data_IF_494870878446
#
_entry.id   IF_494870878446
#
_cell.length_a   1.000
_cell.length_b   1.000
_cell.length_c   1.000
_cell.angle_alpha   90.00
_cell.angle_beta   90.00
_cell.angle_gamma   90.00
#
_symmetry.space_group_name_H-M   'P 1'
#
loop_
_entity.id
_entity.type
_entity.pdbx_description
1 polymer ?
#
# COMPACT_ATOMS: atom_id res chain seq x y z
N UNK A 1 19.67 0.95 12.49
CA UNK A 1 20.17 0.02 12.23
C UNK A 1 19.54 -0.97 11.47
N UNK A 2 20.54 -2.05 10.42
CA UNK A 2 19.90 -2.69 9.84
C UNK A 2 19.90 -4.15 10.22
N UNK A 3 18.55 -4.38 10.22
CA UNK A 3 18.65 -6.07 10.94
C UNK A 3 18.98 -7.14 10.34
N UNK A 4 19.17 -6.74 8.93
CA UNK A 4 19.40 -7.62 7.70
C UNK A 4 20.65 -7.97 7.37
N UNK A 5 21.55 -6.83 8.05
CA UNK A 5 22.93 -6.53 8.27
C UNK A 5 23.33 -7.08 8.89
N UNK A 6 23.38 -7.51 9.96
CA UNK A 6 23.28 -7.94 11.45
C UNK A 6 23.06 -9.69 10.89
N UNK A 7 22.23 -9.95 10.47
CA UNK A 7 21.70 -11.51 10.47
C UNK A 7 22.74 -11.66 9.29
N UNK A 8 22.96 -11.38 8.38
CA UNK A 8 24.16 -11.33 7.16
C UNK A 8 25.80 -11.96 7.70
N UNK A 9 25.57 -13.24 7.19
CA UNK A 9 26.95 -14.00 7.38
C UNK A 9 27.09 -14.29 9.13
N UNK A 10 26.07 -14.65 9.52
CA UNK A 10 25.81 -15.56 11.17
C UNK A 10 25.12 -16.35 10.65
N UNK A 11 26.04 -17.47 11.00
CA UNK A 11 25.84 -19.06 10.42
C UNK A 11 25.01 -19.35 11.69
N UNK A 12 25.04 -18.88 13.04
CA UNK A 12 24.99 -19.47 14.49
C UNK A 12 24.33 -18.37 15.21
N UNK A 13 23.09 -18.60 16.08
CA UNK A 13 22.44 -17.72 16.92
C UNK A 13 23.33 -16.72 17.58
N UNK A 14 24.54 -17.58 18.16
CA UNK A 14 25.33 -16.88 19.13
C UNK A 14 25.96 -15.67 18.66
N UNK A 15 26.52 -15.92 17.25
CA UNK A 15 27.20 -14.64 16.55
C UNK A 15 26.49 -13.55 16.15
N UNK A 16 25.00 -13.62 16.27
CA UNK A 16 23.89 -12.00 16.44
C UNK A 16 24.24 -11.62 17.76
N UNK A 17 23.67 -12.47 19.33
CA UNK A 17 23.74 -12.04 19.75
C UNK A 17 25.22 -11.25 20.36
N UNK A 18 26.01 -11.72 20.23
CA UNK A 18 27.91 -11.45 20.12
C UNK A 18 28.04 -10.00 19.54
N UNK A 19 27.59 -9.78 18.42
CA UNK A 19 27.51 -8.80 17.44
C UNK A 19 26.68 -7.35 17.82
N UNK A 20 25.74 -7.72 18.26
CA UNK A 20 24.69 -6.96 18.89
C UNK A 20 25.46 -6.42 20.47
N UNK A 21 25.79 -7.13 21.00
CA UNK A 21 26.54 -6.68 22.52
C UNK A 21 27.74 -6.04 21.85
N UNK A 22 28.22 -6.61 21.00
CA UNK A 22 29.80 -4.93 20.91
C UNK A 22 29.03 -3.93 20.13
N UNK A 23 27.60 -3.75 19.42
CA UNK A 23 27.37 -2.46 19.06
C UNK A 23 26.62 -1.75 20.23
N UNK A 24 25.94 -2.40 20.95
CA UNK A 24 25.58 -1.95 22.25
C UNK A 24 26.19 -1.15 22.74
N UNK A 25 27.91 -2.19 23.27
CA UNK A 25 28.85 -1.25 23.91
C UNK A 25 29.98 -0.55 23.53
N UNK A 26 29.81 -0.43 21.80
CA UNK A 26 30.50 0.68 21.35
C UNK A 26 29.91 2.25 20.96
N UNK A 27 28.11 1.62 21.29
CA UNK A 27 27.06 2.90 21.18
C UNK A 27 27.48 3.80 22.86
N UNK A 28 27.67 3.01 24.15
CA UNK A 28 27.79 3.46 25.69
C UNK A 28 28.99 4.54 25.44
N UNK A 29 29.85 4.27 24.41
CA UNK A 29 31.20 4.83 24.23
C UNK A 29 30.98 6.54 23.97
N UNK A 30 29.66 6.44 23.03
CA UNK A 30 29.74 7.77 22.11
C UNK A 30 28.74 8.75 23.31
N UNK A 31 29.13 9.28 23.64
CA UNK A 31 28.04 10.54 24.28
C UNK A 31 26.80 11.05 23.19
N UNK A 32 25.66 11.08 23.99
CA UNK A 32 24.39 11.30 22.95
C UNK A 32 23.89 10.74 21.86
N UNK A 33 24.48 8.94 21.69
CA UNK A 33 24.09 8.06 20.86
C UNK A 33 22.46 7.98 20.86
N UNK A 34 22.27 7.76 19.56
CA UNK A 34 20.27 7.58 19.75
C UNK A 34 20.36 6.07 18.49
N UNK A 35 20.00 5.35 19.16
CA UNK A 35 20.07 3.84 18.34
C UNK A 35 18.39 3.88 17.53
N UNK A 36 18.69 4.44 16.15
CA UNK A 36 16.91 3.88 15.06
C UNK A 36 17.62 2.57 14.65
N UNK A 37 15.86 1.97 14.99
CA UNK A 37 15.54 0.57 14.66
C UNK A 37 14.38 0.58 14.02
N UNK A 38 14.08 0.35 13.06
CA UNK A 38 13.01 0.02 11.66
C UNK A 38 12.95 -1.44 12.03
N UNK A 39 11.10 -1.21 12.31
CA UNK A 39 10.17 -2.57 12.26
C UNK A 39 10.95 -3.20 13.56
N UNK A 40 10.88 -2.60 14.75
CA UNK A 40 11.37 -2.66 15.99
C UNK A 40 10.57 -4.15 16.74
N UNK A 41 9.23 -3.84 16.08
CA UNK A 41 8.58 -5.41 16.54
C UNK A 41 9.69 -6.61 15.87
N UNK A 42 10.05 -6.68 15.02
CA UNK A 42 10.58 -7.80 14.17
C UNK A 42 12.25 -8.32 15.27
N UNK A 43 12.50 -7.82 16.17
CA UNK A 43 13.33 -8.11 17.42
C UNK A 43 12.70 -8.42 18.81
N UNK A 44 11.63 -8.15 18.91
CA UNK A 44 10.89 -8.35 19.92
C UNK A 44 9.63 -9.24 19.85
N UNK A 45 9.82 -9.37 18.89
CA UNK A 45 7.85 -10.39 18.38
C UNK A 45 8.02 -11.04 17.66
N UNK A 46 9.86 -12.18 17.28
CA UNK A 46 9.93 -13.25 16.21
C UNK A 46 9.35 -14.22 17.07
N UNK A 47 8.84 -14.36 18.52
CA UNK A 47 8.25 -15.70 19.08
C UNK A 47 7.12 -15.81 18.99
N UNK A 48 6.43 -16.62 17.66
CA UNK A 48 4.82 -17.48 17.27
C UNK A 48 5.22 -18.50 16.51
N UNK A 49 5.74 -18.18 15.34
CA UNK A 49 5.63 -19.35 14.09
C UNK A 49 6.92 -20.13 13.65
N UNK A 50 7.08 -21.40 14.49
CA UNK A 50 8.32 -22.36 13.95
C UNK A 50 9.67 -21.64 15.30
N UNK A 51 9.66 -21.38 16.32
CA UNK A 51 10.31 -22.63 17.32
C UNK A 51 11.60 -21.96 17.50
N UNK A 52 12.63 -21.00 16.49
CA UNK A 52 14.11 -20.70 16.32
C UNK A 52 13.72 -19.02 17.10
N UNK A 53 13.07 -18.54 17.72
CA UNK A 53 13.42 -16.91 18.24
C UNK A 53 14.40 -16.45 18.70
N UNK A 54 15.17 -15.71 18.56
CA UNK A 54 15.77 -14.81 19.07
C UNK A 54 15.07 -13.89 20.16
N UNK A 55 15.19 -13.99 21.17
CA UNK A 55 14.83 -12.89 22.01
C UNK A 55 15.22 -12.12 22.55
N UNK A 56 15.75 -11.00 21.22
CA UNK A 56 16.27 -9.57 21.56
C UNK A 56 16.33 -8.98 22.42
N UNK A 57 15.03 -8.87 23.13
CA UNK A 57 14.22 -8.14 24.22
C UNK A 57 15.21 -8.28 25.59
N UNK A 58 15.79 -9.51 25.85
CA UNK A 58 16.76 -9.43 27.18
C UNK A 58 17.50 -8.92 27.03
N UNK A 59 18.70 -8.57 25.91
CA UNK A 59 19.26 -7.73 25.33
C UNK A 59 19.33 -6.37 25.75
N UNK A 60 18.08 -5.74 25.26
CA UNK A 60 18.28 -4.26 25.01
C UNK A 60 17.53 -4.08 26.46
N UNK A 61 16.71 -4.79 27.17
CA UNK A 61 15.86 -4.65 28.20
C UNK A 61 17.04 -4.01 29.73
N UNK A 62 18.42 -3.85 30.14
CA UNK A 62 19.13 -3.55 30.75
C UNK A 62 19.17 -2.28 30.51
N UNK A 63 19.83 -2.17 29.38
CA UNK A 63 20.42 -0.49 28.72
C UNK A 63 19.07 0.36 28.75
N UNK A 64 18.24 0.01 28.06
CA UNK A 64 17.00 0.92 28.02
C UNK A 64 16.31 0.98 29.80
N UNK A 65 16.86 -0.06 30.73
CA UNK A 65 16.31 0.84 32.54
C UNK A 65 17.30 1.13 32.94
N UNK A 66 18.40 1.50 32.73
CA UNK A 66 19.30 2.52 33.41
C UNK A 66 19.51 3.32 32.45
N UNK A 67 19.05 3.65 31.13
CA UNK A 67 18.95 4.69 30.84
C UNK A 67 20.10 4.92 29.59
N UNK A 68 20.91 4.19 29.66
CA UNK A 68 22.52 3.78 28.92
C UNK A 68 22.60 4.20 27.80
N UNK A 69 21.47 3.42 26.91
CA UNK A 69 20.80 3.43 25.89
C UNK A 69 19.75 4.54 25.24
N UNK A 70 19.76 5.54 24.55
CA UNK A 70 18.43 6.01 23.99
C UNK A 70 18.43 5.58 22.45
N UNK A 71 17.02 4.91 22.67
CA UNK A 71 16.74 4.21 20.76
C UNK A 71 15.41 5.01 20.79
N UNK A 72 15.05 5.17 19.34
CA UNK A 72 13.55 5.74 18.40
C UNK A 72 13.74 4.06 17.80
N UNK A 73 12.13 3.36 17.96
CA UNK A 73 11.87 2.29 17.12
C UNK A 73 10.99 2.45 16.80
N UNK A 74 10.73 2.22 15.11
CA UNK A 74 9.23 2.28 14.51
C UNK A 74 8.67 1.22 14.47
N UNK A 75 7.17 0.87 14.33
CA UNK A 75 6.21 -0.46 14.14
C UNK A 75 5.09 0.33 13.67
N UNK A 76 4.36 -0.60 13.06
CA UNK A 76 2.66 -0.34 13.19
C UNK A 76 2.03 -0.70 14.29
N UNK A 77 0.84 -0.21 14.19
CA UNK A 77 -0.04 0.15 15.29
C UNK A 77 -0.53 -1.69 15.32
N UNK A 78 -1.03 -1.83 14.78
CA UNK A 78 -1.31 -4.17 14.90
C UNK A 78 -0.41 -4.41 15.75
N UNK A 79 0.79 -4.23 15.38
CA UNK A 79 2.24 -5.27 15.69
C UNK A 79 2.15 -4.41 17.33
N UNK A 80 2.59 -3.17 17.23
CA UNK A 80 2.49 -2.72 18.52
C UNK A 80 1.46 -3.35 19.78
N UNK A 81 0.22 -3.54 19.19
CA UNK A 81 -0.79 -3.81 20.45
C UNK A 81 -0.23 -5.82 20.62
N UNK A 82 -0.10 -6.69 19.59
CA UNK A 82 0.19 -7.72 19.25
C UNK A 82 1.13 -8.37 20.30
N UNK A 83 2.82 -7.56 20.21
CA UNK A 83 3.80 -7.78 20.64
C UNK A 83 4.41 -7.29 21.89
N UNK A 84 3.96 -5.42 21.63
CA UNK A 84 4.97 -5.02 22.25
C UNK A 84 4.30 -4.69 23.75
N UNK A 85 2.79 -4.43 23.75
CA UNK A 85 2.13 -3.48 24.73
C UNK A 85 2.07 -4.89 25.63
N UNK A 86 2.41 -5.88 25.14
CA UNK A 86 2.09 -7.19 26.07
C UNK A 86 3.23 -7.48 26.88
N UNK A 87 4.91 -6.98 26.82
CA UNK A 87 6.28 -7.03 27.09
C UNK A 87 5.65 -5.77 28.14
N UNK A 88 5.84 -5.64 29.24
CA UNK A 88 5.57 -4.66 30.28
C UNK A 88 6.78 -4.36 31.13
N UNK A 89 8.03 -4.78 30.36
CA UNK A 89 9.22 -4.17 30.42
C UNK A 89 9.52 -3.16 29.99
N UNK A 90 9.39 -3.49 28.38
CA UNK A 90 9.14 -3.08 27.16
C UNK A 90 9.00 -1.92 26.87
N UNK A 91 7.20 -1.74 26.89
CA UNK A 91 6.48 -0.89 27.28
C UNK A 91 6.50 0.60 28.35
N UNK A 92 7.04 0.38 29.46
CA UNK A 92 7.31 1.21 30.26
C UNK A 92 8.23 2.06 29.89
N UNK A 93 9.65 1.53 29.11
CA UNK A 93 10.36 1.95 28.98
C UNK A 93 10.60 3.11 27.48
N UNK A 94 9.68 2.43 26.93
CA UNK A 94 8.96 3.65 25.35
C UNK A 94 7.81 4.76 25.91
N UNK A 95 8.26 5.41 25.41
CA UNK A 95 7.23 6.94 24.97
C UNK A 95 6.15 6.50 23.79
N UNK A 96 5.22 5.76 23.44
CA UNK A 96 4.42 5.76 22.45
C UNK A 96 4.52 7.00 21.82
N UNK A 97 4.66 7.47 20.69
CA UNK A 97 4.46 8.50 19.99
C UNK A 97 3.61 8.06 19.13
N UNK A 98 1.78 8.75 18.63
CA UNK A 98 1.44 8.21 17.55
C UNK A 98 1.44 9.08 16.08
N UNK A 99 1.60 8.32 15.16
CA UNK A 99 2.09 9.00 13.59
C UNK A 99 0.49 9.14 13.01
N UNK A 100 -0.35 9.95 13.05
CA UNK A 100 -1.25 10.11 12.10
C UNK A 100 -1.39 10.07 10.61
N UNK A 101 -1.96 9.10 9.50
CA UNK A 101 -1.73 9.95 8.34
C UNK A 101 -2.09 10.79 8.20
N UNK A 102 -1.03 11.74 7.26
CA UNK A 102 -1.14 13.19 7.03
C UNK A 102 -2.46 13.30 6.43
N UNK A 103 -3.35 14.45 6.32
CA UNK A 103 -4.39 14.93 5.99
C UNK A 103 -3.70 15.20 4.39
N UNK A 104 -5.07 15.57 2.80
CA UNK A 104 -4.77 15.67 1.81
C UNK A 104 -3.95 17.24 1.31
N UNK A 105 -4.66 17.95 2.34
CA UNK A 105 -3.68 19.61 2.11
C UNK A 105 -2.45 19.37 2.67
N UNK A 106 -2.00 18.71 4.02
CA UNK A 106 -0.71 18.33 3.97
C UNK A 106 0.62 17.45 3.62
N UNK A 107 -0.21 16.64 2.84
CA UNK A 107 0.33 15.80 1.95
C UNK A 107 0.80 16.66 0.21
N UNK A 108 -0.37 17.53 0.03
CA UNK A 108 0.01 18.75 -1.31
C UNK A 108 0.84 19.06 -0.47
N UNK A 109 1.14 19.67 0.09
CA UNK A 109 2.55 20.86 1.02
C UNK A 109 3.88 19.65 1.00
N UNK A 110 3.71 18.14 1.24
CA UNK A 110 4.64 17.49 1.53
C UNK A 110 5.61 17.56 -0.12
N UNK A 111 4.64 16.57 -0.59
CA UNK A 111 4.89 16.78 -2.23
C UNK A 111 5.53 18.43 -2.99
N UNK A 112 4.84 19.27 -2.41
CA UNK A 112 5.43 20.37 -3.22
C UNK A 112 6.89 20.35 -2.26
N UNK A 113 7.54 20.21 -0.95
CA UNK A 113 8.32 20.10 -0.44
C UNK A 113 9.51 19.15 -1.73
N UNK A 114 8.93 17.80 -1.56
CA UNK A 114 9.70 17.04 -2.34
C UNK A 114 9.67 17.02 -3.98
N UNK A 115 9.41 17.98 -4.61
CA UNK A 115 8.77 18.46 -5.45
C UNK A 115 10.43 18.59 -6.89
N UNK A 116 11.20 19.14 -6.02
CA UNK A 116 12.56 19.27 -6.59
C UNK A 116 13.23 18.20 -6.62
N UNK A 117 13.62 17.38 -6.04
CA UNK A 117 14.30 15.58 -5.45
C UNK A 117 13.93 15.36 -7.03
N UNK A 118 12.24 14.87 -7.22
CA UNK A 118 12.18 13.89 -8.14
C UNK A 118 12.19 14.64 -9.56
N UNK A 119 11.84 16.20 -9.51
CA UNK A 119 12.25 16.45 -11.29
C UNK A 119 13.73 16.96 -11.15
N UNK A 120 14.59 17.09 -10.12
CA UNK A 120 16.14 17.19 -10.92
C UNK A 120 16.48 15.11 -11.55
N UNK A 121 16.14 14.07 -10.36
CA UNK A 121 16.47 12.79 -10.26
C UNK A 121 15.67 12.38 -12.02
N UNK A 122 14.07 12.80 -11.97
CA UNK A 122 13.69 12.06 -13.95
C UNK A 122 13.77 12.92 -14.51
N UNK A 123 14.44 14.46 -14.47
CA UNK A 123 14.63 15.45 -15.76
C UNK A 123 13.19 15.85 -15.90
N UNK A 124 12.57 15.88 -15.11
CA UNK A 124 10.70 16.57 -15.99
C UNK A 124 10.67 17.66 -14.91
N UNK A 125 9.26 18.09 -14.90
CA UNK A 125 8.40 19.41 -14.22
C UNK A 125 7.24 19.20 -13.61
N UNK A 126 6.92 19.15 -12.28
CA UNK A 126 5.49 18.71 -12.24
C UNK A 126 4.56 19.72 -12.04
N UNK A 127 3.36 19.73 -13.16
CA UNK A 127 2.71 20.97 -12.61
C UNK A 127 1.64 21.07 -11.49
N UNK A 128 1.49 22.03 -10.70
CA UNK A 128 1.05 22.34 -9.27
C UNK A 128 -0.39 21.52 -9.46
N UNK A 129 -1.32 21.73 -10.38
CA UNK A 129 -2.29 20.16 -10.58
C UNK A 129 -2.05 19.21 -10.82
N UNK A 130 -1.21 18.59 -11.04
CA UNK A 130 -0.58 17.29 -10.99
C UNK A 130 -0.27 16.78 -9.39
N UNK A 131 0.67 17.22 -9.03
CA UNK A 131 0.41 17.26 -7.49
C UNK A 131 -0.48 17.17 -6.65
N UNK A 132 -1.41 18.11 -6.82
CA UNK A 132 -2.62 17.79 -6.61
C UNK A 132 -3.64 16.80 -7.13
N UNK A 133 -3.67 16.57 -8.26
CA UNK A 133 -4.53 15.52 -8.91
C UNK A 133 -3.85 13.93 -7.95
N UNK A 134 -2.73 13.39 -8.12
CA UNK A 134 -2.25 12.85 -7.47
C UNK A 134 -2.52 12.50 -6.04
N UNK A 135 -2.36 12.93 -5.08
CA UNK A 135 -2.57 13.49 -3.90
C UNK A 135 -4.43 12.74 -4.08
N UNK A 136 -5.08 13.65 -4.61
CA UNK A 136 -6.86 13.41 -4.79
C UNK A 136 -6.60 11.53 -5.11
N UNK A 137 -6.54 11.65 -6.19
CA UNK A 137 -6.61 10.26 -7.15
C UNK A 137 -6.51 9.18 -6.46
N UNK A 138 -5.05 9.40 -5.49
CA UNK A 138 -4.33 7.90 -4.74
C UNK A 138 -4.80 7.97 -3.48
N UNK A 139 -5.41 8.94 -2.85
CA UNK A 139 -6.62 8.94 -1.87
C UNK A 139 -7.39 8.14 -1.90
N UNK A 140 -8.49 8.40 -3.29
CA UNK A 140 -9.32 7.96 -3.37
C UNK A 140 -9.64 6.48 -3.96
N UNK A 141 -8.36 5.77 -4.96
CA UNK A 141 -8.68 4.92 -5.49
C UNK A 141 -8.01 3.81 -5.13
N UNK A 142 -6.72 4.32 -4.13
CA UNK A 142 -5.82 3.49 -3.75
C UNK A 142 -6.32 3.34 -1.98
N UNK A 143 -6.79 2.45 -1.85
CA UNK A 143 -7.44 2.56 -0.22
C UNK A 143 -6.60 1.08 0.58
N UNK A 144 -5.95 0.51 -0.28
CA UNK A 144 -5.18 -0.50 0.64
C UNK A 144 -3.52 0.34 1.23
N UNK A 145 -3.37 1.59 0.46
CA UNK A 145 -2.52 2.33 1.05
C UNK A 145 -2.28 3.66 1.63
N UNK A 146 -1.48 4.14 2.84
CA UNK A 146 -1.79 5.18 3.20
C UNK A 146 -0.95 6.59 2.61
N UNK A 147 -0.99 7.56 2.88
CA UNK A 147 -0.76 9.33 2.36
C UNK A 147 0.53 9.05 3.71
N UNK A 148 1.53 9.84 3.22
CA UNK A 148 1.80 10.33 1.88
C UNK A 148 2.46 9.49 0.70
N UNK A 149 3.05 7.96 1.31
CA UNK A 149 3.70 7.05 0.32
C UNK A 149 3.04 7.00 -0.88
N UNK A 150 2.00 7.02 -1.53
CA UNK A 150 1.27 5.88 -2.13
C UNK A 150 0.75 7.42 -3.33
N UNK A 151 1.07 8.61 -2.49
CA UNK A 151 0.65 9.96 -3.46
C UNK A 151 2.72 10.46 -3.92
N UNK A 152 3.65 10.00 -3.06
CA UNK A 152 4.80 10.06 -3.61
C UNK A 152 5.38 8.71 -4.91
N UNK A 153 5.03 7.96 -4.38
CA UNK A 153 4.99 6.05 -5.43
C UNK A 153 4.20 7.33 -7.07
N UNK A 154 2.94 7.67 -6.68
CA UNK A 154 2.37 8.00 -8.08
C UNK A 154 3.29 9.22 -9.02
N UNK A 155 3.85 9.95 -8.06
CA UNK A 155 4.61 11.06 -9.04
C UNK A 155 6.17 10.59 -9.20
N UNK A 156 6.39 9.62 -8.48
CA UNK A 156 7.92 8.92 -8.90
C UNK A 156 7.89 8.31 -9.94
N UNK A 157 6.80 7.51 -10.38
CA UNK A 157 6.39 6.57 -11.19
C UNK A 157 6.08 7.06 -12.62
N UNK A 158 5.08 7.97 -12.54
CA UNK A 158 5.29 9.00 -13.86
C UNK A 158 6.30 9.60 -14.24
N UNK A 159 7.59 10.03 -13.17
CA UNK A 159 8.98 10.51 -13.57
C UNK A 159 10.06 9.18 -14.48
N UNK A 160 9.64 8.22 -13.60
CA UNK A 160 10.12 7.03 -13.96
C UNK A 160 10.07 6.62 -15.39
N UNK A 161 8.32 6.35 -15.78
CA UNK A 161 8.05 6.26 -17.29
C UNK A 161 8.54 6.95 -17.74
N UNK A 162 9.03 8.40 -17.98
CA UNK A 162 9.26 9.15 -18.90
C UNK A 162 10.65 9.14 -19.16
N UNK A 163 11.67 8.65 -18.08
CA UNK A 163 12.74 7.87 -18.60
C UNK A 163 12.89 6.21 -19.86
N UNK A 164 11.95 6.11 -18.66
CA UNK A 164 11.77 4.58 -19.87
C UNK A 164 11.92 4.98 -21.21
N UNK A 165 10.86 6.09 -21.93
CA UNK A 165 10.79 6.35 -23.32
C UNK A 165 11.27 7.06 -23.82
N UNK A 166 11.73 6.53 -24.98
CA UNK A 166 12.66 7.09 -25.77
C UNK A 166 12.25 8.56 -25.81
N UNK A 167 13.83 9.20 -26.67
CA UNK A 167 14.11 10.60 -26.06
C UNK A 167 12.57 11.42 -26.99
N UNK A 168 12.42 10.75 -28.39
CA UNK A 168 11.43 11.56 -28.82
C UNK A 168 10.01 11.49 -28.28
N UNK A 169 9.71 10.73 -27.74
CA UNK A 169 8.48 10.73 -27.13
C UNK A 169 7.88 10.97 -25.35
N UNK A 170 9.55 11.54 -25.11
CA UNK A 170 9.76 12.03 -23.57
C UNK A 170 9.18 13.44 -23.57
N UNK A 171 8.10 13.40 -22.44
CA UNK A 171 7.25 14.67 -21.70
C UNK A 171 8.44 14.93 -21.10
N UNK A 172 8.68 16.52 -20.89
CA UNK A 172 9.29 17.12 -20.07
C UNK A 172 8.19 17.70 -19.06
N UNK A 173 6.79 17.72 -19.05
CA UNK A 173 6.36 19.01 -18.38
C UNK A 173 4.89 17.63 -18.15
N UNK A 174 4.63 17.40 -16.63
CA UNK A 174 3.77 16.49 -16.49
C UNK A 174 2.29 17.11 -15.62
N UNK A 175 1.33 16.72 -16.92
CA UNK A 175 -0.01 17.34 -16.39
C UNK A 175 -0.62 16.15 -15.12
N UNK A 176 -1.98 16.86 -15.41
CA UNK A 176 -3.32 15.99 -14.50
C UNK A 176 -3.40 14.90 -15.19
N UNK A 177 -3.79 14.31 -16.64
CA UNK A 177 -3.48 13.47 -17.67
C UNK A 177 -2.66 12.24 -16.90
N UNK A 178 -1.22 12.72 -17.34
CA UNK A 178 -0.23 11.66 -17.08
C UNK A 178 -0.32 11.20 -15.81
N UNK A 179 -0.80 11.93 -14.26
CA UNK A 179 -0.90 11.27 -12.90
C UNK A 179 -2.49 10.42 -13.12
N UNK A 180 -3.56 10.50 -14.07
CA UNK A 180 -4.40 10.11 -14.29
C UNK A 180 -4.33 8.25 -14.71
N UNK A 181 -3.36 8.73 -16.11
CA UNK A 181 -2.88 7.24 -16.25
C UNK A 181 -2.40 6.11 -15.70
N UNK A 182 -1.19 7.29 -14.89
CA UNK A 182 -0.39 6.15 -13.97
C UNK A 182 -1.41 5.68 -12.88
N UNK A 183 -2.14 6.66 -12.11
CA UNK A 183 -3.29 6.01 -11.37
C UNK A 183 -4.68 4.60 -11.34
N UNK A 184 -4.49 4.87 -12.72
CA UNK A 184 -5.63 4.27 -13.51
C UNK A 184 -5.02 2.70 -13.60
N UNK A 185 -3.64 2.62 -14.22
CA UNK A 185 -2.45 1.56 -14.21
C UNK A 185 -2.34 0.87 -12.51
N UNK A 186 -2.38 1.43 -11.66
CA UNK A 186 -1.91 1.44 -10.16
C UNK A 186 -3.03 0.95 -9.66
N UNK A 187 -4.23 1.06 -9.92
CA UNK A 187 -5.32 0.85 -8.93
C UNK A 187 -6.11 -0.14 -9.98
N UNK A 188 -5.64 -0.54 -11.05
CA UNK A 188 -6.37 -1.45 -12.02
C UNK A 188 -7.59 -1.16 -12.44
N UNK A 189 -7.75 0.29 -12.16
CA UNK A 189 -8.98 0.69 -12.93
C UNK A 189 -8.93 0.88 -14.49
N UNK A 190 -9.94 0.35 -15.70
CA UNK A 190 -9.59 0.30 -16.63
C UNK A 190 -9.47 2.03 -17.13
N UNK A 191 -8.17 2.56 -17.71
CA UNK A 191 -8.10 3.86 -18.25
C UNK A 191 -9.38 4.67 -19.28
N UNK A 192 -9.85 5.11 -18.77
CA UNK A 192 -11.47 6.00 -19.17
C UNK A 192 -11.11 6.15 -20.50
N UNK A 193 -11.33 5.02 -21.84
CA UNK A 193 -12.25 6.07 -22.64
C UNK A 193 -13.83 5.77 -22.28
N UNK A 194 -14.28 6.94 -21.52
CA UNK A 194 -15.69 7.15 -22.10
C UNK A 194 -15.45 8.11 -22.96
N UNK A 195 -15.07 7.51 -24.36
CA UNK A 195 -15.39 7.52 -25.87
C UNK A 195 -16.84 6.97 -25.96
N UNK A 196 -16.86 7.67 -27.38
CA UNK A 196 -18.15 6.77 -28.56
C UNK A 196 -18.49 5.12 -27.98
N UNK A 197 -17.83 4.61 -27.87
CA UNK A 197 -17.70 3.23 -28.02
C UNK A 197 -18.36 2.56 -26.85
N UNK A 198 -18.28 3.19 -25.65
CA UNK A 198 -18.55 2.25 -24.34
C UNK A 198 -19.83 2.54 -24.34
N UNK A 199 -20.54 3.41 -25.10
CA UNK A 199 -22.41 3.60 -25.65
C UNK A 199 -23.04 2.78 -26.43
N UNK A 200 -21.25 2.28 -27.45
CA UNK A 200 -22.31 1.01 -28.34
C UNK A 200 -22.12 0.04 -27.58
N UNK A 201 -20.86 -0.22 -26.79
CA UNK A 201 -20.86 -1.80 -25.92
C UNK A 201 -21.94 -2.17 -25.50
N UNK A 202 -22.32 -0.66 -24.43
CA UNK A 202 -23.27 -1.21 -23.40
C UNK A 202 -24.60 -1.67 -24.13
N UNK A 203 -24.82 -1.25 -24.99
CA UNK A 203 -26.17 -1.40 -26.07
C UNK A 203 -26.16 -2.47 -26.69
N UNK A 204 -25.10 -3.22 -26.92
CA UNK A 204 -24.85 -4.66 -27.39
C UNK A 204 -24.86 -5.45 -26.53
N UNK A 205 -24.45 -4.86 -25.08
CA UNK A 205 -24.25 -6.06 -24.35
C UNK A 205 -25.04 -6.84 -23.86
N UNK A 206 -26.14 -6.88 -23.71
CA UNK A 206 -27.65 -7.53 -23.38
C UNK A 206 -27.99 -8.84 -24.69
N UNK A 207 -27.51 -8.50 -26.04
CA UNK A 207 -28.10 -9.00 -26.98
C UNK A 207 -26.69 -9.97 -26.91
N UNK A 208 -25.52 -9.88 -26.54
CA UNK A 208 -24.19 -10.50 -27.07
C UNK A 208 -24.30 -11.70 -26.04
N UNK A 209 -24.84 -11.11 -24.24
CA UNK A 209 -24.79 -12.18 -23.05
C UNK A 209 -26.03 -12.99 -23.34
N UNK A 210 -27.00 -12.73 -24.70
CA UNK A 210 -27.94 -13.78 -24.79
C UNK A 210 -27.87 -14.79 -25.74
N UNK A 211 -26.54 -14.21 -26.81
CA UNK A 211 -25.93 -15.51 -28.03
C UNK A 211 -25.34 -16.48 -26.91
N UNK A 212 -24.49 -15.89 -25.77
CA UNK A 212 -23.50 -16.97 -24.65
C UNK A 212 -24.73 -17.94 -23.89
N UNK A 213 -25.59 -17.41 -23.73
CA UNK A 213 -26.60 -17.49 -22.23
C UNK A 213 -27.67 -17.54 -22.48
N UNK A 214 -28.30 -19.22 -22.74
CA UNK A 214 -29.81 -19.57 -23.12
C UNK A 214 -30.43 -19.92 -21.84
N UNK A 215 -31.89 -19.71 -22.03
CA UNK A 215 -32.88 -20.02 -21.07
C UNK A 215 -32.39 -19.08 -19.68
N UNK A 216 -32.08 -18.24 -19.59
CA UNK A 216 -32.06 -17.06 -18.66
C UNK A 216 -32.29 -15.71 -19.24
N UNK A 217 -32.72 -15.08 -19.83
CA UNK A 217 -33.58 -13.78 -19.99
C UNK A 217 -33.61 -13.09 -18.78
N UNK A 218 -34.27 -13.42 -17.77
CA UNK A 218 -34.48 -12.13 -16.61
C UNK A 218 -32.76 -12.20 -16.03
N UNK A 219 -32.29 -12.95 -15.84
CA UNK A 219 -30.80 -12.67 -15.18
C UNK A 219 -30.08 -12.44 -15.91
N UNK A 220 -29.55 -12.07 -17.46
CA UNK A 220 -28.90 -11.37 -18.55
C UNK A 220 -29.68 -9.76 -18.35
N UNK A 221 -30.76 -9.48 -18.12
CA UNK A 221 -31.41 -8.61 -18.29
C UNK A 221 -31.15 -7.56 -16.73
N UNK A 222 -31.08 -8.45 -15.71
CA UNK A 222 -30.96 -7.76 -14.49
C UNK A 222 -29.51 -7.68 -14.26
N UNK A 223 -28.37 -8.49 -14.77
CA UNK A 223 -27.05 -8.06 -14.75
C UNK A 223 -27.13 -6.78 -15.86
N UNK A 224 -26.88 -7.05 -16.66
CA UNK A 224 -27.15 -6.18 -18.13
C UNK A 224 -27.70 -4.28 -18.05
N UNK A 225 -28.34 -4.30 -16.66
CA UNK A 225 -28.93 -3.36 -16.32
C UNK A 225 -28.13 -2.50 -15.28
N UNK A 226 -27.63 -3.75 -14.37
CA UNK A 226 -27.01 -2.99 -13.20
C UNK A 226 -25.35 -2.68 -13.69
N UNK A 227 -25.07 -3.37 -14.72
CA UNK A 227 -23.59 -2.62 -14.85
C UNK A 227 -23.70 -1.57 -16.41
N UNK A 228 -25.76 -1.49 -16.79
CA UNK A 228 -25.10 -0.15 -17.62
C UNK A 228 -25.57 0.68 -16.41
N UNK A 229 -26.13 0.60 -15.35
CA UNK A 229 -26.05 1.70 -14.09
C UNK A 229 -25.16 1.79 -13.83
N UNK A 230 -24.28 1.25 -12.98
CA UNK A 230 -22.73 1.00 -12.57
C UNK A 230 -21.97 1.78 -13.87
N UNK A 231 -22.15 1.77 -14.53
CA UNK A 231 -21.29 3.05 -15.88
C UNK A 231 -21.67 4.13 -16.36
N UNK A 232 -22.95 4.48 -16.30
CA UNK A 232 -23.81 5.71 -16.34
C UNK A 232 -23.31 6.79 -15.00
N UNK A 233 -22.67 6.20 -13.46
CA UNK A 233 -22.25 6.88 -12.31
C UNK A 233 -23.92 7.68 -11.95
N UNK A 234 -24.58 6.79 -12.18
CA UNK A 234 -25.77 6.70 -11.58
C UNK A 234 -25.84 6.12 -10.20
N UNK A 235 -24.83 5.41 -9.91
CA UNK A 235 -24.63 4.18 -8.58
C UNK A 235 -24.28 5.55 -7.36
N UNK A 236 -24.84 5.24 -6.52
CA UNK A 236 -24.89 6.83 -4.90
C UNK A 236 -23.38 5.72 -4.72
N UNK A 237 -22.28 7.35 -4.68
CA UNK A 237 -21.21 7.39 -4.54
C UNK A 237 -20.92 7.48 -2.81
N UNK A 238 -21.58 6.12 -1.55
CA UNK A 238 -21.87 6.16 -0.63
C UNK A 238 -21.66 4.61 -0.29
N UNK A 239 -22.10 3.76 -1.44
CA UNK A 239 -22.35 2.14 -1.09
C UNK A 239 -21.06 1.67 -2.39
N UNK A 240 -19.99 0.73 -1.47
CA UNK A 240 -19.00 0.68 -2.11
C UNK A 240 -19.63 -1.14 -3.04
N UNK A 241 -18.95 -0.43 -4.37
CA UNK A 241 -19.06 -1.37 -5.42
C UNK A 241 -19.30 -2.88 -5.46
N UNK A 242 -19.29 -3.18 -4.23
CA UNK A 242 -19.63 -4.57 -3.41
C UNK A 242 -21.01 -5.12 -3.46
N UNK A 243 -22.08 -4.55 -3.23
CA UNK A 243 -22.96 -4.69 -3.46
C UNK A 243 -23.50 -4.84 -5.04
N UNK A 244 -23.17 -4.60 -6.41
CA UNK A 244 -22.87 -4.83 -7.55
C UNK A 244 -22.57 -5.95 -7.73
N UNK A 245 -21.45 -6.05 -7.33
CA UNK A 245 -20.36 -7.70 -7.21
C UNK A 245 -21.43 -8.97 -6.70
N UNK A 246 -21.95 -8.26 -5.60
CA UNK A 246 -22.81 -9.63 -4.72
C UNK A 246 -23.90 -10.17 -5.55
N UNK A 247 -24.56 -8.87 -6.62
CA UNK A 247 -25.75 -9.05 -7.23
C UNK A 247 -25.04 -10.03 -8.47
N UNK A 248 -24.19 -10.19 -9.06
CA UNK A 248 -23.34 -10.36 -9.76
C UNK A 248 -22.94 -11.91 -10.06
N UNK A 249 -22.30 -11.96 -8.25
CA UNK A 249 -21.92 -13.21 -7.79
C UNK A 249 -22.97 -14.70 -8.37
N UNK A 250 -23.96 -13.65 -7.31
CA UNK A 250 -25.28 -14.40 -6.98
C UNK A 250 -26.09 -14.91 -8.31
N UNK A 251 -25.95 -14.29 -9.45
CA UNK A 251 -25.99 -13.99 -10.71
C UNK A 251 -25.37 -15.11 -11.25
N UNK A 252 -24.18 -15.18 -11.54
CA UNK A 252 -23.30 -16.28 -11.67
C UNK A 252 -22.92 -17.50 -11.03
N UNK A 253 -23.84 -17.41 -10.07
CA UNK A 253 -23.62 -18.53 -9.12
C UNK A 253 -24.92 -19.38 -9.51
N UNK A 254 -26.02 -18.78 -9.48
CA UNK A 254 -27.15 -19.19 -9.82
C UNK A 254 -26.96 -20.02 -11.76
N UNK A 255 -25.88 -19.03 -12.49
CA UNK A 255 -25.75 -20.06 -14.05
C UNK A 255 -25.05 -20.91 -13.56
N UNK A 256 -23.99 -21.12 -12.99
CA UNK A 256 -22.83 -21.92 -12.37
C UNK A 256 -23.65 -23.29 -11.89
N UNK A 257 -24.87 -23.27 -11.60
CA UNK A 257 -25.40 -24.30 -10.54
C UNK A 257 -26.17 -25.76 -11.92
N UNK A 258 -25.43 -25.20 -12.80
CA UNK A 258 -26.40 -25.78 -13.96
C UNK A 258 -25.08 -26.95 -14.73
N UNK A 259 -24.05 -26.79 -14.35
CA UNK A 259 -22.43 -27.12 -15.04
C UNK A 259 -21.51 -28.04 -14.17
N UNK A 260 -22.17 -28.69 -12.91
CA UNK A 260 -21.50 -30.08 -12.18
C UNK A 260 -20.29 -29.97 -11.92
N UNK A 261 -19.32 -28.90 -11.25
CA UNK A 261 -18.11 -28.67 -11.42
C UNK A 261 -17.61 -28.69 -9.56
N UNK A 262 -17.09 -29.46 -9.30
CA UNK A 262 -16.77 -29.03 -7.69
C UNK A 262 -15.55 -28.26 -7.47
N UNK A 263 -15.83 -27.72 -6.71
CA UNK A 263 -14.61 -26.93 -5.93
C UNK A 263 -14.05 -26.54 -4.51
N UNK A 264 -12.88 -26.57 -4.02
CA UNK A 264 -12.37 -26.80 -2.93
C UNK A 264 -12.36 -25.31 -2.59
N UNK A 265 -12.35 -24.66 -1.00
CA UNK A 265 -12.22 -23.07 -0.81
C UNK A 265 -10.51 -23.44 -0.19
N UNK A 266 -9.90 -22.58 -0.53
CA UNK A 266 -8.85 -21.76 -0.15
C UNK A 266 -9.20 -20.60 0.47
#
# INVERSE_FOLDING_TARGET
MDIGVLIAGTKYRGDFEKRLKAVLNDLEKIPHAILFIDEIHTMIGAGSVSGSSLDVSNLLKPALADGSLKCMGSTTYEEYRKIFEKDHALSRRFQKIDIDEPSVEDTIKILQGLKKYYQAHHKVKYSKAALVSAVELSHRHMSDRRLPDKAIDVIDEVGALQQIQPKSKRKVNIGVSDIEDIVAQIARIPSRQVGSDDKSLLKKLEADLKLGVFGQDSAVDSLSSAIKLARSGLAHEDKPMDHSYLQVQQVLEKLRFVNNLPVLWV
#
